data_IF_172196331664
#
_entry.id   IF_172196331664
#
_cell.length_a   1.000
_cell.length_b   1.000
_cell.length_c   1.000
_cell.angle_alpha   90.00
_cell.angle_beta   90.00
_cell.angle_gamma   90.00
#
_symmetry.space_group_name_H-M   'P 1'
#
loop_
_entity.id
_entity.type
_entity.pdbx_description
1 polymer ?
#
# COMPACT_ATOMS: atom_id res chain seq x y z
N UNK A 1 -19.42 -8.93 -1.89
CA UNK A 1 -19.28 -8.54 -0.43
C UNK A 1 -18.73 -7.10 -0.49
N UNK A 2 -18.96 -6.27 0.55
CA UNK A 2 -17.63 -4.94 0.73
C UNK A 2 -16.55 -4.84 1.74
N UNK A 3 -15.79 -5.57 1.20
CA UNK A 3 -14.33 -5.67 2.74
C UNK A 3 -14.28 -4.78 3.15
N UNK A 4 -13.77 -3.20 2.40
CA UNK A 4 -13.06 -2.06 2.94
C UNK A 4 -14.35 -1.05 3.58
N UNK A 5 -15.68 -1.56 4.03
CA UNK A 5 -16.91 -1.04 4.45
C UNK A 5 -17.12 -1.24 5.40
N UNK A 6 -16.43 -2.45 6.29
CA UNK A 6 -16.85 -3.22 7.08
C UNK A 6 -15.79 -2.42 8.58
N UNK A 7 -16.82 -2.51 9.56
CA UNK A 7 -15.99 -1.94 10.80
C UNK A 7 -14.72 -2.93 11.32
N UNK A 8 -14.81 -4.13 11.41
CA UNK A 8 -13.35 -5.05 11.36
C UNK A 8 -12.25 -4.17 10.71
N UNK A 9 -12.20 -3.66 8.99
CA UNK A 9 -11.54 -3.60 8.50
C UNK A 9 -11.03 -1.69 9.15
N UNK A 10 -12.40 -0.98 8.87
CA UNK A 10 -12.38 0.62 9.45
C UNK A 10 -12.70 1.01 10.89
N UNK A 11 -12.35 1.24 11.84
CA UNK A 11 -12.67 1.44 13.28
C UNK A 11 -11.99 2.26 13.64
N UNK A 12 -12.77 3.65 13.50
CA UNK A 12 -11.91 4.99 14.42
C UNK A 12 -11.83 5.05 15.45
N UNK A 13 -12.87 4.31 16.09
CA UNK A 13 -12.93 3.48 17.95
C UNK A 13 -11.17 2.84 18.36
N UNK A 14 -11.18 2.14 17.63
CA UNK A 14 -10.01 1.44 17.71
C UNK A 14 -8.83 2.15 17.50
N UNK A 15 -8.94 3.39 16.54
CA UNK A 15 -7.55 3.94 15.93
C UNK A 15 -7.84 4.93 17.05
N UNK A 16 -8.60 6.03 18.02
CA UNK A 16 -8.40 6.90 18.86
C UNK A 16 -8.04 5.89 20.19
N UNK A 17 -8.18 4.84 20.46
CA UNK A 17 -7.82 3.69 21.66
C UNK A 17 -6.18 3.47 21.30
N UNK A 18 -5.57 4.18 20.35
CA UNK A 18 -4.15 3.79 20.07
C UNK A 18 -3.78 2.50 18.89
N UNK A 19 -4.31 2.11 18.70
CA UNK A 19 -4.83 0.97 17.69
C UNK A 19 -4.58 1.68 15.94
N UNK A 20 -4.62 0.32 15.28
CA UNK A 20 -5.11 0.94 13.52
C UNK A 20 -6.31 1.46 13.10
N UNK A 21 -6.56 2.47 12.20
CA UNK A 21 -7.68 2.85 12.17
C UNK A 21 -8.33 1.80 10.85
N UNK A 22 -7.17 1.20 9.76
CA UNK A 22 -7.52 0.23 8.69
C UNK A 22 -6.56 -1.36 9.61
N UNK A 23 -7.39 -2.27 9.03
CA UNK A 23 -7.10 -3.61 9.62
C UNK A 23 -6.78 -4.41 8.46
N UNK A 24 -4.96 -4.16 7.69
CA UNK A 24 -4.80 -5.20 6.86
C UNK A 24 -4.78 -6.53 7.09
N UNK A 25 -4.72 -7.19 8.44
CA UNK A 25 -4.36 -8.54 8.92
C UNK A 25 -5.71 -9.20 8.49
N UNK A 26 -7.04 -8.58 9.15
CA UNK A 26 -8.17 -8.89 9.01
C UNK A 26 -8.86 -8.97 7.45
N UNK A 27 -8.51 -7.79 6.88
CA UNK A 27 -8.86 -8.11 5.50
C UNK A 27 -7.92 -9.09 4.80
N UNK A 28 -6.99 -9.35 5.09
CA UNK A 28 -5.93 -10.36 4.02
C UNK A 28 -6.64 -12.16 4.70
N UNK A 29 -6.57 -12.05 5.68
CA UNK A 29 -7.49 -13.19 6.51
C UNK A 29 -8.87 -13.06 6.16
N UNK A 30 -9.61 -12.32 5.98
CA UNK A 30 -11.44 -12.68 5.68
C UNK A 30 -11.14 -12.71 4.07
N UNK A 31 -10.25 -12.44 3.44
CA UNK A 31 -10.18 -12.78 1.80
C UNK A 31 -9.43 -13.73 1.29
N UNK A 32 -8.80 -13.78 2.03
CA UNK A 32 -7.80 -15.37 1.34
C UNK A 32 -8.99 -17.02 1.63
N UNK A 33 -9.95 -17.11 2.63
CA UNK A 33 -10.67 -18.09 2.91
C UNK A 33 -11.97 -18.13 1.26
N UNK A 34 -12.78 -16.36 1.35
CA UNK A 34 -14.14 -16.46 0.95
C UNK A 34 -13.30 -15.72 -0.75
N UNK A 35 -12.40 -15.25 -1.09
CA UNK A 35 -11.92 -14.98 -2.13
C UNK A 35 -10.10 -15.05 -2.69
N UNK A 36 -9.73 -16.28 -2.48
CA UNK A 36 -8.61 -16.84 -2.51
C UNK A 36 -7.52 -15.88 -3.90
N UNK A 37 -6.65 -15.59 -3.42
CA UNK A 37 -5.67 -15.14 -5.23
C UNK A 37 -5.38 -16.22 -5.61
N UNK A 38 -5.14 -16.42 -7.30
CA UNK A 38 -5.01 -17.43 -7.99
C UNK A 38 -3.54 -17.81 -7.97
N UNK A 39 -3.04 -18.19 -6.75
CA UNK A 39 -1.53 -18.46 -6.76
C UNK A 39 -0.93 -18.89 -7.18
N UNK A 40 -1.30 -20.29 -7.50
CA UNK A 40 -0.95 -21.53 -8.30
C UNK A 40 -0.70 -21.40 -10.11
N UNK A 41 -1.62 -20.54 -9.90
CA UNK A 41 -1.66 -19.54 -11.43
C UNK A 41 -0.29 -19.25 -11.78
N UNK A 42 -0.42 -17.79 -10.82
CA UNK A 42 0.78 -17.34 -10.78
C UNK A 42 1.90 -17.37 -10.92
N UNK A 43 2.67 -18.68 -10.01
CA UNK A 43 3.22 -19.66 -10.25
C UNK A 43 4.00 -19.99 -11.30
N UNK A 44 3.05 -20.70 -12.13
CA UNK A 44 3.06 -21.46 -12.81
C UNK A 44 3.23 -20.02 -14.60
N UNK A 45 2.80 -18.76 -14.78
CA UNK A 45 3.19 -17.23 -15.07
C UNK A 45 4.36 -17.47 -15.02
N UNK A 46 5.11 -17.31 -13.53
CA UNK A 46 6.79 -16.98 -13.27
C UNK A 46 7.28 -18.11 -13.69
N UNK A 47 7.13 -19.03 -13.71
CA UNK A 47 7.87 -20.55 -14.15
C UNK A 47 7.78 -20.15 -16.37
N UNK A 48 6.96 -19.37 -16.18
CA UNK A 48 7.09 -19.16 -18.21
C UNK A 48 7.49 -17.96 -18.11
N UNK A 49 8.65 -17.46 -17.36
CA UNK A 49 9.13 -16.25 -17.35
C UNK A 49 8.55 -15.03 -17.60
N UNK A 50 7.22 -15.02 -16.85
CA UNK A 50 6.76 -13.70 -16.53
C UNK A 50 7.20 -13.22 -15.16
N UNK A 51 7.51 -11.78 -15.03
CA UNK A 51 7.84 -11.32 -13.89
C UNK A 51 6.39 -10.23 -13.10
N UNK A 52 6.62 -10.40 -11.89
CA UNK A 52 5.40 -9.28 -11.00
C UNK A 52 6.48 -9.30 -9.94
N UNK A 53 5.96 -7.97 -9.60
CA UNK A 53 6.50 -6.95 -8.31
C UNK A 53 5.87 -6.21 -8.11
N UNK A 54 5.92 -6.16 -6.49
CA UNK A 54 5.12 -5.13 -5.23
C UNK A 54 6.01 -4.37 -5.02
N UNK A 55 5.35 -2.63 -4.71
CA UNK A 55 6.27 -1.88 -4.35
C UNK A 55 5.96 -1.66 -3.17
N UNK A 56 6.67 -1.98 -1.99
CA UNK A 56 7.01 -1.18 -0.66
C UNK A 56 8.12 -0.23 -0.44
N UNK A 57 7.77 0.87 0.41
CA UNK A 57 8.40 1.77 0.94
C UNK A 57 9.37 1.09 2.28
N UNK A 58 10.64 0.86 2.58
CA UNK A 58 11.07 0.79 3.80
C UNK A 58 11.11 2.19 4.69
N UNK A 59 10.73 1.25 5.85
CA UNK A 59 10.63 2.07 7.00
C UNK A 59 11.70 2.83 7.38
N UNK A 60 12.89 2.79 7.21
CA UNK A 60 14.52 3.59 7.74
C UNK A 60 14.99 4.26 6.86
N UNK A 61 14.80 3.97 5.78
CA UNK A 61 15.46 5.11 4.59
C UNK A 61 14.75 6.13 3.91
N UNK A 62 13.19 5.03 3.81
CA UNK A 62 12.14 5.38 2.80
C UNK A 62 12.55 4.96 1.02
N UNK A 63 13.43 4.54 1.39
CA UNK A 63 14.26 3.97 -0.36
C UNK A 63 12.97 2.77 -0.66
N UNK A 64 12.80 2.80 -2.17
CA UNK A 64 11.74 1.94 -3.11
C UNK A 64 12.30 0.49 -3.11
N UNK A 65 11.45 -0.40 -2.14
CA UNK A 65 11.99 -1.94 -2.48
C UNK A 65 10.60 -2.91 -3.10
N UNK A 66 11.07 -3.77 -4.46
CA UNK A 66 10.58 -4.46 -4.95
C UNK A 66 10.45 -5.80 -4.91
N UNK A 67 9.25 -6.41 -4.35
CA UNK A 67 9.52 -8.04 -3.99
C UNK A 67 8.70 -9.06 -4.78
N UNK A 68 9.22 -9.60 -5.30
CA UNK A 68 8.68 -11.10 -5.88
C UNK A 68 8.33 -11.59 -5.06
N UNK A 69 6.90 -11.51 -5.33
CA UNK A 69 6.22 -12.86 -4.65
C UNK A 69 6.48 -14.52 -4.23
N UNK A 70 6.50 -15.05 -2.99
CA UNK A 70 6.61 -16.59 -3.58
C UNK A 70 5.68 -17.25 -2.80
N UNK A 71 4.80 -18.09 -3.10
CA UNK A 71 3.48 -19.00 -2.14
C UNK A 71 3.58 -18.75 -1.22
N UNK A 72 4.74 -18.43 -0.03
CA UNK A 72 4.76 -18.35 1.27
C UNK A 72 4.60 -17.09 1.62
N UNK A 73 5.28 -16.04 0.98
CA UNK A 73 5.12 -14.55 1.23
C UNK A 73 4.11 -13.48 0.92
N UNK A 74 3.52 -14.27 -0.24
CA UNK A 74 2.27 -13.40 -1.05
C UNK A 74 1.59 -12.23 -0.26
N UNK A 75 0.79 -13.07 0.79
CA UNK A 75 -0.14 -11.97 1.51
C UNK A 75 0.67 -11.15 2.75
N UNK A 76 2.32 -11.48 3.12
CA UNK A 76 2.94 -10.89 3.53
C UNK A 76 3.00 -9.45 2.83
N UNK A 77 3.77 -9.58 1.72
CA UNK A 77 4.16 -8.71 0.62
C UNK A 77 2.98 -7.52 0.31
N UNK A 78 1.85 -7.68 0.36
CA UNK A 78 0.54 -7.56 -0.06
C UNK A 78 0.56 -6.89 1.05
N UNK A 79 0.19 -6.79 2.59
CA UNK A 79 -0.02 -6.25 4.03
C UNK A 79 1.33 -4.96 3.78
N UNK A 80 2.22 -5.27 3.43
CA UNK A 80 3.65 -4.41 3.27
C UNK A 80 3.73 -3.33 2.74
N UNK A 81 2.84 -3.73 1.02
CA UNK A 81 2.93 -2.53 0.23
C UNK A 81 1.67 -1.86 0.35
N UNK A 82 1.06 -2.47 1.02
CA UNK A 82 -0.68 -1.45 1.74
C UNK A 82 -0.36 -0.40 3.23
N UNK A 83 0.74 -0.61 3.46
CA UNK A 83 0.41 -0.23 5.28
C UNK A 83 0.63 1.19 5.14
N UNK A 84 -0.36 1.86 5.29
CA UNK A 84 -0.39 3.11 4.68
C UNK A 84 -0.01 4.12 6.09
N UNK A 85 0.92 4.41 6.41
CA UNK A 85 1.75 5.37 7.44
C UNK A 85 0.06 6.53 8.43
N UNK A 86 0.64 5.86 9.72
CA UNK A 86 -0.19 6.62 10.45
C UNK A 86 -2.06 5.54 10.48
N UNK A 87 -2.56 4.94 9.29
CA UNK A 87 -3.53 3.97 9.46
C UNK A 87 -3.04 2.63 9.74
N UNK A 88 -1.66 2.19 9.34
CA UNK A 88 -1.53 1.07 9.66
C UNK A 88 -0.29 1.37 10.51
N UNK A 89 -0.62 1.63 11.63
CA UNK A 89 0.87 2.52 12.30
C UNK A 89 1.80 1.60 12.48
N UNK A 90 1.68 0.33 12.61
CA UNK A 90 3.15 -0.98 13.01
C UNK A 90 4.15 -0.94 11.96
N UNK A 91 3.51 -0.89 10.36
CA UNK A 91 4.21 -1.42 9.05
C UNK A 91 4.12 -2.64 9.59
N UNK A 92 4.93 -3.52 8.27
CA UNK A 92 5.36 -4.91 7.99
C UNK A 92 6.91 -5.44 8.27
N UNK A 93 6.93 -6.29 9.40
CA UNK A 93 8.05 -6.47 9.02
C UNK A 93 8.51 -7.28 8.19
N UNK A 94 9.38 -7.86 7.10
CA UNK A 94 10.10 -8.40 6.57
C UNK A 94 11.68 -8.58 6.57
N UNK A 95 11.96 -9.70 6.80
CA UNK A 95 13.60 -9.66 6.71
C UNK A 95 13.88 -8.76 7.97
N UNK A 96 13.49 -8.55 8.95
CA UNK A 96 13.85 -8.06 10.25
C UNK A 96 13.74 -5.83 9.88
N UNK A 97 13.01 -5.97 8.43
CA UNK A 97 13.20 -4.60 8.36
C UNK A 97 11.85 -4.18 8.20
N UNK A 98 11.01 -2.93 8.70
CA UNK A 98 9.96 -2.48 8.22
C UNK A 98 9.41 -1.68 7.05
N UNK A 99 7.98 -2.38 6.97
CA UNK A 99 7.77 -1.49 5.47
C UNK A 99 6.69 -1.04 5.33
N UNK A 100 6.45 0.46 4.86
CA UNK A 100 5.32 0.85 4.85
C UNK A 100 4.30 0.42 3.42
N UNK A 101 3.38 1.48 2.85
CA UNK A 101 2.95 1.45 1.52
C UNK A 101 3.99 1.80 0.61
N UNK A 102 4.19 1.23 -0.36
CA UNK A 102 4.69 1.41 -1.60
C UNK A 102 4.27 2.61 -2.64
N UNK A 103 3.62 3.74 -2.24
CA UNK A 103 3.31 5.15 -2.45
C UNK A 103 3.68 6.00 -1.83
N UNK A 104 4.52 5.65 -1.26
CA UNK A 104 5.40 6.57 -0.34
C UNK A 104 6.96 6.88 -1.57
N UNK A 105 7.53 5.87 -1.59
CA UNK A 105 9.15 5.53 -2.45
C UNK A 105 8.20 5.97 -3.96
N UNK A 106 7.45 5.14 -4.38
CA UNK A 106 7.03 4.66 -5.46
C UNK A 106 6.12 4.24 -6.10
N UNK A 107 4.93 5.58 -6.13
CA UNK A 107 2.83 5.15 -6.45
C UNK A 107 3.10 4.57 -7.64
N UNK A 108 4.01 5.23 -8.46
CA UNK A 108 3.56 4.37 -9.75
C UNK A 108 4.70 4.31 -10.99
N UNK A 109 5.42 2.45 -10.48
CA UNK A 109 6.71 2.54 -10.99
C UNK A 109 7.33 2.43 -12.14
N UNK A 110 6.69 3.15 -12.83
CA UNK A 110 7.10 3.72 -14.20
C UNK A 110 8.24 3.43 -14.63
N UNK A 111 9.13 4.03 -13.84
CA UNK A 111 11.22 4.51 -13.68
C UNK A 111 11.55 2.59 -13.41
N UNK A 112 10.65 2.15 -12.61
CA UNK A 112 11.35 0.45 -12.27
C UNK A 112 11.45 -0.26 -13.89
N UNK A 113 9.91 -0.25 -13.87
CA UNK A 113 9.64 -1.32 -15.26
C UNK A 113 10.57 -0.88 -16.27
N UNK A 114 10.72 0.36 -16.46
CA UNK A 114 11.69 0.93 -17.58
C UNK A 114 13.05 -0.04 -17.62
N UNK A 115 14.06 0.27 -16.38
CA UNK A 115 15.05 -0.21 -15.61
C UNK A 115 15.14 -1.38 -16.13
N UNK A 116 13.74 -2.58 -15.75
CA UNK A 116 13.67 -4.00 -15.81
C UNK A 116 13.16 -4.23 -17.66
N UNK A 117 13.56 -3.26 -18.59
CA UNK A 117 13.35 -3.35 -19.85
C UNK A 117 12.20 -3.37 -20.49
N UNK A 118 11.39 -3.14 -20.06
CA UNK A 118 9.91 -2.87 -20.59
C UNK A 118 9.88 -1.49 -21.65
N UNK A 119 9.53 -2.07 -22.77
CA UNK A 119 9.94 -1.23 -23.73
C UNK A 119 8.39 -0.24 -24.10
N UNK A 120 7.33 -0.83 -23.49
CA UNK A 120 6.08 -0.65 -23.58
C UNK A 120 5.64 -0.97 -22.60
N UNK A 121 4.92 0.65 -21.87
CA UNK A 121 3.90 0.47 -20.26
C UNK A 121 3.19 0.52 -20.51
N UNK A 122 1.92 -0.14 -19.82
CA UNK A 122 0.66 0.96 -19.71
C UNK A 122 0.33 0.84 -17.94
N UNK A 123 -0.07 2.18 -18.01
CA UNK A 123 -0.86 2.08 -16.83
C UNK A 123 -2.03 2.28 -16.77
N UNK A 124 -2.67 1.78 -15.75
CA UNK A 124 -3.49 1.70 -14.77
C UNK A 124 -3.70 2.50 -13.20
N UNK A 125 -4.61 3.19 -13.72
CA UNK A 125 -4.90 4.58 -12.75
C UNK A 125 -6.74 4.13 -12.13
N UNK A 126 -6.84 4.17 -10.95
CA UNK A 126 -8.49 4.35 -10.35
C UNK A 126 -8.33 5.94 -10.32
N UNK A 127 -7.75 6.70 -10.52
CA UNK A 127 -7.81 8.14 -9.93
C UNK A 127 -7.44 8.64 -11.55
N UNK A 128 -8.42 9.63 -12.02
CA UNK A 128 -8.24 10.85 -13.46
C UNK A 128 -6.33 11.14 -12.88
N UNK A 129 -5.63 11.42 -13.81
CA UNK A 129 -3.80 12.37 -14.19
C UNK A 129 -4.77 13.67 -13.61
N UNK A 130 -5.61 14.01 -13.30
CA UNK A 130 -5.76 15.60 -12.85
C UNK A 130 -6.17 15.96 -11.88
N UNK A 131 -6.85 14.63 -10.99
CA UNK A 131 -8.02 14.50 -9.59
C UNK A 131 -6.75 14.64 -8.54
N UNK A 132 -6.94 15.88 -7.76
CA UNK A 132 -6.45 15.68 -6.10
C UNK A 132 -7.83 15.51 -5.38
N UNK A 133 -8.17 13.97 -4.84
CA UNK A 133 -9.53 14.22 -3.91
C UNK A 133 -9.06 13.55 -2.48
N UNK A 134 -8.96 14.79 -2.10
CA UNK A 134 -9.15 14.93 -0.46
C UNK A 134 -10.55 13.58 -0.03
N UNK A 135 -10.61 12.94 0.34
CA UNK A 135 -11.76 11.84 0.56
C UNK A 135 -12.60 12.75 1.68
N UNK A 136 -13.78 12.83 1.76
CA UNK A 136 -14.69 13.32 2.84
C UNK A 136 -14.16 12.94 4.00
N UNK A 137 -14.42 11.86 4.20
CA UNK A 137 -14.48 11.49 5.47
C UNK A 137 -12.68 11.53 6.18
N UNK A 138 -11.36 12.06 5.49
CA UNK A 138 -10.50 12.70 5.90
C UNK A 138 -10.35 14.23 6.34
N UNK A 139 -11.42 14.73 5.38
CA UNK A 139 -11.98 16.15 6.39
C UNK A 139 -13.25 15.75 7.61
N UNK A 140 -13.27 14.62 7.55
CA UNK A 140 -14.44 14.74 8.84
C UNK A 140 -13.39 14.11 9.79
N UNK A 141 -12.09 13.49 9.55
CA UNK A 141 -11.72 13.00 10.28
C UNK A 141 -10.19 13.85 11.07
N UNK A 142 -9.86 15.02 10.34
CA UNK A 142 -9.37 16.48 10.49
C UNK A 142 -9.68 16.61 11.83
N UNK A 143 -10.70 16.85 11.97
CA UNK A 143 -11.75 17.49 12.95
C UNK A 143 -11.72 16.57 14.48
N UNK A 144 -11.70 15.33 14.35
CA UNK A 144 -11.17 14.79 15.58
C UNK A 144 -9.99 14.27 15.95
N UNK A 145 -8.67 14.90 15.21
CA UNK A 145 -7.52 14.60 15.12
C UNK A 145 -6.89 15.93 15.21
N UNK A 146 -7.37 16.85 15.19
CA UNK A 146 -7.04 18.38 15.85
C UNK A 146 -6.39 18.82 16.77
N UNK A 147 -5.60 17.76 17.53
CA UNK A 147 -4.44 17.60 18.80
C UNK A 147 -3.25 17.19 17.73
N UNK A 148 -2.43 18.52 17.87
CA UNK A 148 -1.01 18.49 17.26
C UNK A 148 -0.17 17.61 16.34
N UNK A 149 -0.22 16.48 16.23
CA UNK A 149 0.09 15.16 15.71
C UNK A 149 -0.06 15.01 14.08
N UNK A 150 -0.68 15.33 13.59
CA UNK A 150 -0.53 15.65 12.19
C UNK A 150 -0.12 16.85 10.91
N UNK A 151 0.10 17.97 11.77
CA UNK A 151 1.05 18.59 10.85
C UNK A 151 2.39 18.90 10.24
N UNK A 152 2.81 17.48 11.20
CA UNK A 152 4.48 17.27 11.12
C UNK A 152 4.31 16.08 9.62
N UNK A 153 3.01 15.61 8.95
CA UNK A 153 2.91 15.09 8.12
C UNK A 153 2.57 15.78 6.62
N UNK A 154 2.28 16.82 6.60
CA UNK A 154 1.95 18.09 5.79
C UNK A 154 2.80 18.90 4.99
N UNK A 155 4.20 18.72 5.28
CA UNK A 155 5.27 19.84 4.98
C UNK A 155 6.64 19.19 4.85
N UNK A 156 6.35 18.32 3.96
CA UNK A 156 7.87 18.10 3.20
C UNK A 156 7.66 17.76 1.89
N UNK A 157 7.76 18.72 0.67
CA UNK A 157 8.16 17.91 -0.72
C UNK A 157 7.18 18.59 -1.37
N UNK A 158 7.28 19.72 -2.36
CA UNK A 158 7.20 19.89 -3.83
C UNK A 158 7.89 18.94 -4.07
N UNK A 159 7.12 17.88 -4.57
CA UNK A 159 7.37 16.89 -5.97
C UNK A 159 8.07 17.26 -7.26
N UNK A 160 9.25 17.05 -7.84
CA UNK A 160 9.42 17.46 -9.01
C UNK A 160 8.49 16.71 -10.09
N UNK A 161 8.16 18.10 -10.64
CA UNK A 161 7.25 17.30 -11.93
C UNK A 161 7.92 16.09 -12.41
N UNK A 162 6.77 14.95 -12.63
CA UNK A 162 7.00 13.94 -13.68
C UNK A 162 6.02 14.03 -14.41
N UNK A 163 5.19 14.55 -14.59
CA UNK A 163 4.02 13.94 -15.60
C UNK A 163 4.47 12.80 -16.39
N UNK A 164 3.40 11.69 -16.07
CA UNK A 164 3.21 10.60 -17.39
C UNK A 164 1.55 10.15 -16.57
#
# INVERSE_FOLDING_TARGET
>A
MRYTTKREFFDPVRFVRGGNLIDLDWLVDATSGQMPLAMDTAARLFDSGKSFYMCACRGDDYTANYFSPTKQNWLDIIRATSAIPGFYRTGVALDGINYLDGGISDAIPVQEAAKRGAKTIVVIRTVPSQMYYTPQWFKRMERWLGGEQFAAAGESGTAPRNQL
#
